data_IF_317135571318
#
_entry.id   IF_317135571318
#
_cell.length_a   1.000
_cell.length_b   1.000
_cell.length_c   1.000
_cell.angle_alpha   90.00
_cell.angle_beta   90.00
_cell.angle_gamma   90.00
#
_symmetry.space_group_name_H-M   'P 1'
#
loop_
_entity.id
_entity.type
_entity.pdbx_description
1 polymer ?
#
# COMPACT_ATOMS: atom_id res chain seq x y z
N UNK A 1 -81.26 -8.58 -13.24
CA UNK A 1 -81.03 -9.45 -14.44
C UNK A 1 -79.87 -8.82 -14.34
N UNK A 2 -78.77 -10.36 -14.14
CA UNK A 2 -77.83 -11.01 -14.93
C UNK A 2 -76.49 -9.85 -15.61
N UNK A 3 -75.63 -10.29 -15.44
CA UNK A 3 -74.49 -11.50 -15.62
C UNK A 3 -73.18 -10.57 -15.31
N UNK A 4 -72.63 -10.94 -14.10
CA UNK A 4 -71.45 -11.78 -14.64
C UNK A 4 -70.18 -11.66 -15.08
N UNK A 5 -68.38 -12.12 -14.87
CA UNK A 5 -67.68 -12.47 -16.00
C UNK A 5 -66.50 -11.45 -15.53
N UNK A 6 -65.23 -11.19 -14.94
CA UNK A 6 -64.48 -12.68 -15.02
C UNK A 6 -63.12 -11.73 -15.59
N UNK A 7 -62.19 -11.40 -14.98
CA UNK A 7 -60.57 -11.87 -14.76
C UNK A 7 -59.58 -11.53 -14.82
N UNK A 8 -58.84 -11.45 -14.14
CA UNK A 8 -57.09 -11.29 -14.50
C UNK A 8 -56.25 -10.01 -14.68
N UNK A 9 -55.64 -9.58 -13.46
CA UNK A 9 -54.25 -9.83 -13.04
C UNK A 9 -53.24 -9.75 -13.90
N UNK A 10 -52.59 -8.33 -14.08
CA UNK A 10 -51.02 -8.35 -14.24
C UNK A 10 -50.75 -6.72 -13.57
N UNK A 11 -50.06 -7.17 -12.61
CA UNK A 11 -49.16 -6.45 -12.13
C UNK A 11 -47.56 -6.42 -12.58
N UNK A 12 -47.30 -5.89 -13.73
CA UNK A 12 -45.91 -5.78 -14.00
C UNK A 12 -45.02 -5.07 -13.08
N UNK A 13 -44.64 -6.24 -12.32
CA UNK A 13 -43.10 -6.02 -11.47
C UNK A 13 -42.25 -5.42 -12.69
N UNK A 14 -41.92 -4.21 -13.34
CA UNK A 14 -40.80 -3.84 -13.63
C UNK A 14 -39.65 -4.03 -12.72
N UNK A 15 -38.64 -5.36 -12.92
CA UNK A 15 -37.59 -5.66 -11.96
C UNK A 15 -36.60 -4.63 -13.02
N UNK A 16 -36.49 -3.38 -12.34
CA UNK A 16 -35.16 -2.63 -13.07
C UNK A 16 -34.01 -3.61 -11.85
N UNK A 17 -33.69 -4.57 -13.28
CA UNK A 17 -32.43 -4.92 -12.95
C UNK A 17 -30.88 -3.49 -13.32
N UNK A 18 -31.12 -2.84 -12.16
CA UNK A 18 -29.53 -1.92 -11.92
C UNK A 18 -28.68 -2.87 -12.19
N UNK A 19 -27.94 -2.89 -13.32
CA UNK A 19 -27.05 -3.17 -13.85
C UNK A 19 -25.79 -1.90 -13.78
N UNK A 20 -25.17 -2.39 -12.12
CA UNK A 20 -24.21 -1.24 -12.11
C UNK A 20 -23.40 -2.13 -12.94
N UNK A 21 -22.76 -1.57 -14.11
CA UNK A 21 -21.91 -1.50 -14.92
C UNK A 21 -20.61 -0.92 -13.74
N UNK A 22 -19.46 -1.26 -13.69
CA UNK A 22 -18.26 -0.97 -12.75
C UNK A 22 -17.41 -0.21 -13.39
N UNK A 23 -18.71 0.94 -12.71
CA UNK A 23 -17.39 2.66 -13.10
C UNK A 23 -16.47 2.99 -12.10
N UNK A 24 -15.23 2.76 -12.53
CA UNK A 24 -14.17 2.97 -12.00
C UNK A 24 -13.86 3.01 -10.43
N UNK A 25 -14.06 2.28 -10.08
CA UNK A 25 -13.16 1.82 -8.34
C UNK A 25 -12.20 1.82 -8.13
N UNK A 26 -11.02 2.53 -9.17
CA UNK A 26 -9.54 2.88 -8.48
C UNK A 26 -9.01 4.47 -8.14
N UNK A 27 -10.71 4.94 -8.21
CA UNK A 27 -10.06 6.79 -8.66
C UNK A 27 -9.73 7.36 -7.41
N UNK A 28 -9.55 6.61 -6.24
CA UNK A 28 -9.34 7.48 -5.25
C UNK A 28 -8.78 6.28 -3.79
N UNK A 29 -8.28 4.90 -3.91
CA UNK A 29 -7.72 3.92 -3.37
C UNK A 29 -6.55 4.63 -2.53
N UNK A 30 -6.41 5.31 -1.44
CA UNK A 30 -5.52 5.74 -0.60
C UNK A 30 -5.27 5.12 1.22
N UNK A 31 -4.51 4.82 1.68
CA UNK A 31 -4.60 4.81 3.31
C UNK A 31 -3.62 5.72 3.68
N UNK A 32 -3.65 6.33 5.22
CA UNK A 32 -2.85 6.79 6.06
C UNK A 32 -2.54 6.19 7.28
N UNK A 33 -1.53 6.47 7.62
CA UNK A 33 -1.31 5.69 9.11
C UNK A 33 -0.56 7.03 10.03
N UNK A 34 -0.83 7.20 11.41
CA UNK A 34 0.09 7.86 12.17
C UNK A 34 1.11 6.75 12.70
N UNK A 35 2.40 7.18 12.82
CA UNK A 35 3.66 6.40 12.68
C UNK A 35 4.74 6.90 13.57
N UNK A 36 5.02 6.61 14.39
CA UNK A 36 6.44 7.37 15.70
C UNK A 36 7.85 6.92 14.52
N UNK A 37 8.22 7.85 13.81
CA UNK A 37 9.17 7.33 12.89
C UNK A 37 10.32 8.11 12.93
N UNK A 38 10.40 9.15 12.71
CA UNK A 38 11.65 10.12 12.91
C UNK A 38 11.74 10.62 14.74
N UNK A 39 11.08 10.21 15.76
CA UNK A 39 10.93 10.89 16.86
C UNK A 39 10.22 9.45 17.37
N UNK A 40 10.50 9.22 18.77
CA UNK A 40 10.16 7.94 19.32
C UNK A 40 8.59 8.38 20.17
N UNK A 41 8.05 9.44 20.08
CA UNK A 41 7.07 9.97 20.84
C UNK A 41 5.82 10.82 19.59
N UNK A 42 6.62 11.63 18.48
CA UNK A 42 5.87 12.31 17.89
C UNK A 42 5.52 11.57 16.09
N UNK A 43 4.39 11.35 16.14
CA UNK A 43 3.97 10.85 15.39
C UNK A 43 4.28 11.36 13.72
N UNK A 44 5.07 10.91 12.98
CA UNK A 44 4.61 10.79 11.47
C UNK A 44 3.42 10.67 10.55
N UNK A 45 3.02 11.44 9.40
CA UNK A 45 2.07 10.91 8.75
C UNK A 45 2.46 10.07 7.53
N UNK A 46 2.29 8.36 7.42
CA UNK A 46 2.49 7.74 6.28
C UNK A 46 1.24 7.66 5.06
N UNK A 47 1.37 7.80 4.26
CA UNK A 47 0.33 7.42 3.18
C UNK A 47 0.76 7.01 2.23
N UNK A 48 -0.09 5.92 1.84
CA UNK A 48 0.17 5.12 0.30
C UNK A 48 -1.24 5.23 -0.41
N UNK A 49 -1.03 5.85 -1.48
CA UNK A 49 -2.17 6.01 -2.98
C UNK A 49 -2.00 5.32 -4.18
N UNK A 50 -2.91 4.76 -4.42
CA UNK A 50 -3.16 3.94 -5.96
C UNK A 50 -3.14 5.38 -7.30
N UNK A 51 -2.09 5.33 -7.89
CA UNK A 51 -2.69 6.39 -8.83
C UNK A 51 -3.18 5.89 -9.98
N UNK A 52 -3.87 6.37 -11.16
CA UNK A 52 -3.98 6.31 -12.61
C UNK A 52 -4.91 5.58 -12.31
N UNK A 53 -5.96 5.27 -13.97
CA UNK A 53 -6.84 4.77 -14.32
C UNK A 53 -6.95 2.98 -14.83
N UNK A 54 -5.65 3.17 -15.95
CA UNK A 54 -5.67 1.49 -16.10
C UNK A 54 -4.64 0.49 -15.42
N UNK A 55 -4.68 -0.45 -14.90
CA UNK A 55 -4.59 -1.18 -13.90
C UNK A 55 -2.40 -1.65 -14.25
N UNK A 56 -2.42 -1.40 -15.46
CA UNK A 56 -1.01 -1.97 -16.03
C UNK A 56 -0.14 -0.38 -15.62
N UNK A 57 -0.62 0.96 -15.89
CA UNK A 57 0.09 2.19 -15.99
C UNK A 57 -0.03 2.66 -14.80
N UNK A 58 -0.95 2.21 -13.67
CA UNK A 58 -1.16 2.53 -12.83
C UNK A 58 -0.19 2.92 -11.71
N UNK A 59 0.52 3.36 -10.71
CA UNK A 59 1.67 3.71 -9.38
C UNK A 59 0.85 3.59 -8.45
N UNK A 60 1.74 2.88 -7.19
CA UNK A 60 1.56 3.30 -5.82
C UNK A 60 2.59 3.96 -5.78
N UNK A 61 2.06 4.84 -5.11
CA UNK A 61 2.61 6.22 -4.27
C UNK A 61 2.69 6.30 -2.68
N UNK A 62 4.14 5.89 -1.80
CA UNK A 62 4.41 5.83 -1.04
C UNK A 62 5.14 7.02 -0.44
N UNK A 63 4.46 8.10 0.77
CA UNK A 63 4.96 9.31 1.32
C UNK A 63 5.23 9.23 2.30
N UNK A 64 6.27 10.03 3.37
CA UNK A 64 6.03 10.18 4.91
C UNK A 64 6.18 12.12 4.99
N UNK A 65 5.41 12.50 5.91
CA UNK A 65 5.72 13.52 5.78
C UNK A 65 5.77 13.65 7.48
N UNK A 66 7.03 14.29 8.30
CA UNK A 66 7.09 14.43 9.40
C UNK A 66 5.78 15.79 9.75
N UNK A 67 6.29 15.19 10.86
CA UNK A 67 4.74 16.42 11.71
C UNK A 67 4.80 18.19 11.63
N UNK A 68 6.15 18.51 11.05
CA UNK A 68 6.26 19.86 10.96
C UNK A 68 5.59 20.14 9.85
N UNK A 69 5.37 18.86 8.60
CA UNK A 69 4.48 19.24 7.42
C UNK A 69 5.52 18.63 6.27
N UNK A 70 6.67 18.67 6.46
CA UNK A 70 7.77 18.34 5.60
C UNK A 70 7.67 17.18 5.22
N UNK A 71 7.62 16.72 3.66
CA UNK A 71 7.84 15.51 3.09
C UNK A 71 9.11 14.86 3.17
N UNK A 72 9.17 14.04 3.83
CA UNK A 72 10.87 13.51 4.41
C UNK A 72 10.91 12.33 3.57
N UNK A 73 9.84 11.52 2.72
CA UNK A 73 10.22 10.52 1.57
C UNK A 73 8.93 9.97 0.91
N UNK A 74 9.63 10.23 -0.16
CA UNK A 74 8.96 9.71 -1.28
C UNK A 74 8.90 8.51 -2.48
N UNK A 75 8.44 7.65 -2.42
CA UNK A 75 8.57 6.19 -3.36
C UNK A 75 7.04 5.89 -4.30
N UNK A 76 7.53 6.16 -5.89
CA UNK A 76 6.78 5.41 -6.31
C UNK A 76 7.29 4.18 -6.68
N UNK A 77 6.13 3.23 -6.92
CA UNK A 77 6.30 1.39 -7.27
C UNK A 77 5.31 1.58 -8.69
N UNK A 78 6.19 1.30 -9.80
CA UNK A 78 5.08 0.56 -11.08
C UNK A 78 3.86 -0.16 -10.51
N UNK A 79 2.66 -0.78 -10.94
CA UNK A 79 1.54 -1.87 -10.64
C UNK A 79 2.41 -2.73 -11.68
N UNK A 80 2.67 -2.94 -12.86
CA UNK A 80 3.09 -3.45 -13.30
C UNK A 80 4.16 -3.79 -13.22
N UNK A 81 4.93 -3.67 -11.91
CA UNK A 81 6.36 -4.31 -11.52
C UNK A 81 5.66 -5.35 -10.55
N UNK A 82 4.73 -5.21 -10.07
CA UNK A 82 3.80 -5.94 -8.50
C UNK A 82 3.21 -6.78 -9.32
N UNK A 83 2.02 -6.22 -10.18
CA UNK A 83 2.00 -7.62 -10.97
C UNK A 83 2.29 -8.62 -11.78
N UNK A 84 3.10 -8.50 -12.52
CA UNK A 84 4.31 -9.51 -12.95
C UNK A 84 5.00 -10.48 -12.06
N UNK A 85 5.45 -9.62 -10.80
CA UNK A 85 6.00 -10.32 -9.69
C UNK A 85 5.26 -11.36 -8.62
N UNK A 86 3.43 -11.06 -8.95
CA UNK A 86 2.91 -11.88 -7.74
C UNK A 86 1.88 -12.20 -8.67
N UNK A 87 1.50 -12.02 -10.15
CA UNK A 87 0.34 -12.53 -10.36
C UNK A 87 0.98 -13.74 -11.71
N UNK A 88 -0.03 -14.60 -12.11
CA UNK A 88 0.52 -15.77 -12.85
C UNK A 88 0.35 -15.14 -14.52
N UNK A 89 0.61 -15.62 -15.50
CA UNK A 89 0.26 -14.94 -17.31
C UNK A 89 -1.02 -14.94 -17.95
N UNK A 90 -2.01 -16.30 -16.79
CA UNK A 90 -3.37 -16.31 -16.95
C UNK A 90 -3.98 -15.19 -16.39
N UNK A 91 -3.99 -14.36 -15.45
CA UNK A 91 -4.45 -13.46 -14.48
C UNK A 91 -4.01 -12.24 -14.74
N UNK A 92 -2.64 -11.76 -15.15
CA UNK A 92 -2.30 -10.60 -16.23
C UNK A 92 -3.46 -10.34 -17.13
N UNK A 93 -4.38 -11.07 -17.84
CA UNK A 93 -4.89 -10.67 -18.97
C UNK A 93 -6.44 -10.09 -18.33
N UNK A 94 -6.79 -9.86 -17.06
CA UNK A 94 -7.81 -9.97 -16.29
C UNK A 94 -7.82 -8.81 -15.85
N UNK A 95 -8.33 -7.83 -16.11
CA UNK A 95 -8.40 -6.37 -15.52
C UNK A 95 -8.92 -6.44 -13.83
N UNK A 96 -9.38 -6.92 -13.83
CA UNK A 96 -10.49 -6.90 -12.00
C UNK A 96 -9.96 -7.39 -11.61
N UNK A 97 -9.12 -9.38 -11.97
CA UNK A 97 -7.96 -9.64 -10.98
C UNK A 97 -6.73 -8.49 -10.92
N UNK A 98 -6.29 -7.90 -11.62
CA UNK A 98 -5.24 -6.79 -11.37
C UNK A 98 -5.84 -5.80 -10.23
N UNK A 99 -6.70 -5.26 -11.08
CA UNK A 99 -7.26 -4.22 -10.03
C UNK A 99 -7.75 -4.76 -8.60
N UNK A 100 -7.66 -5.62 -7.93
CA UNK A 100 -8.18 -6.28 -6.86
C UNK A 100 -7.29 -6.62 -6.52
N UNK A 101 -5.80 -7.28 -6.82
CA UNK A 101 -4.84 -7.16 -6.33
C UNK A 101 -3.93 -5.87 -5.73
N UNK A 102 -4.26 -4.85 -6.97
CA UNK A 102 -3.49 -3.51 -6.33
C UNK A 102 -4.15 -2.69 -4.92
N UNK A 103 -5.22 -2.73 -4.99
CA UNK A 103 -6.33 -2.77 -4.06
C UNK A 103 -6.35 -3.08 -2.57
N UNK A 104 -6.00 -4.38 -2.76
CA UNK A 104 -4.99 -5.25 -1.27
C UNK A 104 -3.70 -4.76 -1.24
N UNK A 105 -3.05 -4.82 -1.96
CA UNK A 105 -1.33 -4.05 -1.94
C UNK A 105 -1.74 -2.46 -1.34
N UNK A 106 -2.60 -1.75 -1.74
CA UNK A 106 -2.57 -0.69 -0.68
C UNK A 106 -3.04 -0.51 0.87
N UNK A 107 -4.28 -1.80 0.65
CA UNK A 107 -4.94 -2.09 1.93
C UNK A 107 -4.20 -2.59 2.79
N UNK A 108 -3.17 -3.57 2.33
CA UNK A 108 -1.94 -4.34 3.25
C UNK A 108 -0.77 -3.52 3.41
N UNK A 109 -0.28 -2.87 2.84
CA UNK A 109 0.47 -1.98 3.04
C UNK A 109 1.15 -1.35 4.54
N UNK A 110 0.40 -0.99 5.31
CA UNK A 110 0.77 -0.73 6.59
C UNK A 110 -0.07 -2.13 7.80
N UNK A 111 0.36 -3.09 7.22
CA UNK A 111 0.09 -4.19 8.56
C UNK A 111 1.07 -4.08 9.05
N UNK A 112 1.08 -4.30 11.02
CA UNK A 112 1.83 -4.20 11.77
C UNK A 112 3.34 -4.78 11.36
N UNK A 113 3.53 -5.99 10.42
CA UNK A 113 4.54 -6.59 10.36
C UNK A 113 5.28 -5.80 9.61
N UNK A 114 5.19 -5.05 9.03
CA UNK A 114 6.06 -3.86 8.45
C UNK A 114 6.43 -2.85 9.38
N UNK A 115 5.86 -2.62 10.93
CA UNK A 115 6.45 -1.77 11.24
C UNK A 115 7.73 -2.22 12.50
N UNK A 116 8.54 -1.81 12.64
CA UNK A 116 9.80 -2.06 13.35
C UNK A 116 10.15 -1.48 14.20
N UNK A 117 10.12 -2.18 15.51
CA UNK A 117 9.69 -1.34 17.15
C UNK A 117 10.92 -2.55 17.39
N UNK A 118 12.44 -1.60 17.50
CA UNK A 118 13.04 -0.66 16.95
C UNK A 118 13.32 -1.21 15.64
N UNK A 119 13.49 -0.12 14.66
CA UNK A 119 14.62 -0.79 13.18
C UNK A 119 15.18 -2.20 13.40
N UNK A 120 16.31 -1.82 14.43
CA UNK A 120 17.34 -2.44 14.63
C UNK A 120 17.10 -3.01 16.32
N UNK A 121 17.63 -4.36 16.64
CA UNK A 121 17.81 -4.76 18.02
C UNK A 121 19.11 -4.69 18.61
N UNK A 122 19.19 -4.80 19.84
CA UNK A 122 20.41 -4.56 20.09
C UNK A 122 21.22 -6.18 19.78
N UNK A 123 20.55 -7.06 19.31
CA UNK A 123 21.59 -8.47 18.52
C UNK A 123 22.01 -8.46 17.20
N UNK A 124 20.96 -7.75 16.85
CA UNK A 124 21.28 -7.77 15.04
C UNK A 124 22.62 -6.71 14.94
N UNK A 125 23.21 -7.53 13.83
CA UNK A 125 24.50 -6.99 12.92
C UNK A 125 24.39 -6.80 11.59
N UNK A 126 25.13 -6.14 10.71
CA UNK A 126 24.88 -5.42 9.66
C UNK A 126 25.64 -6.91 8.49
N UNK A 127 24.51 -7.43 7.61
CA UNK A 127 25.73 -7.99 6.60
C UNK A 127 25.59 -7.77 5.59
N UNK A 128 25.62 -8.25 4.57
CA UNK A 128 25.43 -7.93 2.63
C UNK A 128 24.79 -7.10 3.02
N UNK A 129 23.25 -7.03 2.90
CA UNK A 129 22.39 -6.41 2.76
C UNK A 129 21.55 -5.35 3.12
N UNK A 130 22.89 -4.89 3.94
CA UNK A 130 22.78 -3.57 4.71
C UNK A 130 23.78 -2.62 3.93
N UNK A 131 23.33 -1.44 3.33
CA UNK A 131 24.39 -0.97 2.21
C UNK A 131 24.64 0.36 3.06
N UNK A 132 24.35 0.44 3.75
CA UNK A 132 25.16 1.00 4.95
C UNK A 132 25.44 1.40 5.91
N UNK A 133 26.73 0.64 6.65
CA UNK A 133 27.24 0.19 7.46
C UNK A 133 26.97 1.25 8.91
N UNK A 134 27.43 2.65 8.47
CA UNK A 134 27.63 3.41 9.43
C UNK A 134 26.11 4.00 9.78
N UNK A 135 25.10 4.01 8.65
CA UNK A 135 23.62 4.00 9.11
C UNK A 135 22.56 3.34 9.22
N UNK A 136 23.44 2.20 9.25
CA UNK A 136 22.98 0.84 10.45
C UNK A 136 23.55 0.93 11.78
N UNK A 137 24.12 1.39 12.03
CA UNK A 137 25.02 1.45 13.62
C UNK A 137 23.91 2.92 14.09
N UNK A 138 24.06 3.84 13.15
CA UNK A 138 23.06 5.19 13.96
C UNK A 138 21.47 4.63 14.20
N UNK A 139 21.07 4.27 13.44
CA UNK A 139 19.99 3.60 13.31
C UNK A 139 19.79 2.63 14.42
N UNK A 140 20.49 1.84 15.06
CA UNK A 140 20.81 1.35 16.58
C UNK A 140 21.01 1.40 17.67
N UNK A 141 21.58 2.24 17.18
CA UNK A 141 22.18 3.74 18.41
C UNK A 141 20.86 4.65 18.74
N UNK A 142 19.96 4.78 18.29
CA UNK A 142 18.91 5.56 18.47
C UNK A 142 17.72 5.20 18.77
N UNK A 143 17.53 3.67 18.33
CA UNK A 143 16.50 2.98 18.24
C UNK A 143 15.20 3.43 17.73
N UNK A 144 15.32 4.55 17.04
CA UNK A 144 14.21 5.29 16.28
C UNK A 144 13.38 3.44 15.38
N UNK A 145 12.53 3.84 15.31
CA UNK A 145 11.33 2.53 14.99
C UNK A 145 11.81 2.70 12.87
N UNK A 146 11.81 1.55 12.42
CA UNK A 146 11.87 1.10 11.21
C UNK A 146 10.39 0.60 10.34
N UNK A 147 10.54 0.95 9.18
CA UNK A 147 9.23 0.60 8.19
C UNK A 147 9.91 -0.61 6.56
N UNK A 148 9.21 -1.57 6.72
CA UNK A 148 9.03 -2.14 5.33
C UNK A 148 8.33 -2.47 4.46
N UNK A 149 8.98 -2.66 3.12
CA UNK A 149 7.93 -2.92 2.36
C UNK A 149 8.23 -3.47 1.42
N UNK A 150 7.03 -4.02 0.20
CA UNK A 150 7.76 -4.53 -0.59
C UNK A 150 8.07 -3.86 -2.21
N UNK A 151 8.23 -4.29 -2.70
CA UNK A 151 8.61 -3.84 -4.61
C UNK A 151 8.38 -4.85 -5.32
N UNK A 152 8.42 -6.34 -4.33
CA UNK A 152 7.75 -7.50 -5.55
C UNK A 152 8.33 -8.23 -4.85
N UNK A 153 7.78 -9.69 -5.03
CA UNK A 153 7.99 -11.06 -4.03
C UNK A 153 8.74 -11.90 -3.42
N UNK A 154 9.87 -11.19 -4.13
CA UNK A 154 11.69 -11.61 -3.91
C UNK A 154 12.27 -10.15 -3.09
N UNK A 155 11.87 -8.84 -3.06
CA UNK A 155 12.01 -8.21 -2.31
C UNK A 155 11.78 -6.89 -1.81
N UNK A 156 11.70 -7.19 -0.51
CA UNK A 156 11.66 -5.97 1.01
C UNK A 156 12.60 -5.17 0.60
N UNK A 157 12.02 -3.65 1.17
CA UNK A 157 13.36 -2.44 1.58
C UNK A 157 12.75 -2.14 2.79
N UNK A 158 13.67 -2.04 3.61
CA UNK A 158 13.90 -1.37 4.62
C UNK A 158 14.27 0.00 5.33
N UNK A 159 13.53 0.77 5.63
CA UNK A 159 13.63 1.93 5.68
C UNK A 159 13.94 2.66 6.92
N UNK A 160 14.50 3.61 7.29
CA UNK A 160 14.85 4.47 8.67
C UNK A 160 15.20 5.70 8.82
N UNK A 161 14.91 6.83 9.39
CA UNK A 161 15.27 7.99 9.61
C UNK A 161 17.00 7.78 10.38
N UNK A 162 17.83 8.43 9.32
CA UNK A 162 18.70 9.10 9.93
C UNK A 162 18.25 10.28 10.19
N UNK A 163 18.98 10.63 11.86
CA UNK A 163 18.66 11.72 12.52
C UNK A 163 20.06 12.79 12.52
N UNK A 164 21.35 12.36 11.99
CA UNK A 164 21.85 13.21 11.08
C UNK A 164 22.56 13.87 10.21
N UNK A 165 21.37 12.48 9.18
CA UNK A 165 21.41 13.39 7.74
C UNK A 165 20.19 14.00 7.52
N UNK A 166 19.17 14.01 8.34
CA UNK A 166 17.61 14.61 8.45
C UNK A 166 17.33 13.88 6.94
N UNK A 167 17.31 12.72 6.63
CA UNK A 167 16.87 11.84 5.38
C UNK A 167 16.51 10.63 5.51
N UNK A 168 15.44 9.89 5.37
CA UNK A 168 15.09 8.65 5.15
C UNK A 168 15.79 7.61 4.15
N UNK A 169 16.19 6.55 4.64
CA UNK A 169 17.56 6.14 4.16
C UNK A 169 17.35 4.78 4.11
N UNK A 170 17.44 3.72 3.24
CA UNK A 170 17.34 1.95 3.24
C UNK A 170 18.55 1.82 4.12
N UNK A 171 18.15 0.95 5.28
CA UNK A 171 18.94 0.18 6.47
C UNK A 171 19.59 -1.05 5.66
N UNK A 172 18.36 -2.11 5.27
CA UNK A 172 18.49 -3.16 4.85
C UNK A 172 17.54 -3.78 3.22
N UNK A 173 17.80 -3.92 2.59
CA UNK A 173 17.59 -4.34 1.51
C UNK A 173 17.76 -6.32 0.92
N UNK A 174 16.38 -6.91 1.20
CA UNK A 174 16.80 -8.35 1.24
C UNK A 174 15.14 -8.63 0.43
N UNK A 175 15.54 -10.27 0.51
CA UNK A 175 14.43 -11.11 0.23
C UNK A 175 12.66 -10.88 0.46
#
# INVERSE_FOLDING_TARGET
MKFAHSLLLLFAFAVVACNSKSEKAARNIHKIKLEAFTDTVQLDTFKVALLGDEPDEMKLLFTITAKNGEQIYKKEIAAKELLKSYLAPADLKNEDKKLKFLTNEVNFFFDEEHILIPAITEQENPDKNAPDKVFYKELKESKLNGFSYRIGNDTNIYIGWSAKDKKVKIYYKCC
#
